data_IF_349122114501
#
_entry.id   IF_349122114501
#
_cell.length_a   1.000
_cell.length_b   1.000
_cell.length_c   1.000
_cell.angle_alpha   90.00
_cell.angle_beta   90.00
_cell.angle_gamma   90.00
#
_symmetry.space_group_name_H-M   'P 1'
#
loop_
_entity.id
_entity.type
_entity.pdbx_description
1 polymer ?
#
# COMPACT_ATOMS: atom_id res chain seq x y z
N UNK A 1 -21.62 13.55 10.93
CA UNK A 1 -20.96 12.97 9.85
C UNK A 1 -20.69 13.24 8.75
N UNK A 2 -19.85 14.47 8.32
CA UNK A 2 -19.75 14.61 7.17
C UNK A 2 -19.26 13.31 6.31
N UNK A 3 -20.19 13.22 5.53
CA UNK A 3 -19.39 11.74 4.33
C UNK A 3 -18.20 12.01 3.45
N UNK A 4 -17.65 11.07 3.14
CA UNK A 4 -16.47 11.63 2.20
C UNK A 4 -16.87 12.15 1.12
N UNK A 5 -16.22 12.89 0.43
CA UNK A 5 -16.28 13.77 -0.56
C UNK A 5 -16.76 12.55 -2.19
N UNK A 6 -17.64 13.14 -2.19
CA UNK A 6 -18.06 12.07 -3.27
C UNK A 6 -16.78 12.97 -4.87
N UNK A 7 -15.94 11.69 -5.34
CA UNK A 7 -15.25 12.05 -5.94
C UNK A 7 -15.83 11.98 -7.70
N UNK A 8 -15.58 13.19 -8.68
CA UNK A 8 -15.81 13.91 -9.70
C UNK A 8 -15.06 13.02 -10.98
N UNK A 9 -13.43 12.02 -10.32
CA UNK A 9 -12.76 11.66 -11.01
C UNK A 9 -12.58 10.78 -11.69
N UNK A 10 -12.98 10.33 -13.07
CA UNK A 10 -12.20 9.03 -13.78
C UNK A 10 -11.63 7.82 -12.32
N UNK A 11 -12.02 6.74 -12.25
CA UNK A 11 -11.63 5.35 -11.44
C UNK A 11 -10.28 5.54 -11.49
N UNK A 12 -9.46 5.55 -10.72
CA UNK A 12 -7.72 5.08 -10.51
C UNK A 12 -6.95 6.21 -10.73
N UNK A 13 -7.92 8.02 -10.84
CA UNK A 13 -7.14 8.99 -11.27
C UNK A 13 -6.54 9.36 -10.25
N UNK A 14 -5.07 9.06 -10.22
CA UNK A 14 -3.45 9.43 -8.89
C UNK A 14 -4.05 11.27 -8.47
N UNK A 15 -4.99 12.21 -9.03
CA UNK A 15 -5.50 13.15 -8.66
C UNK A 15 -6.44 13.06 -7.51
N UNK A 16 -7.15 11.89 -7.27
CA UNK A 16 -8.04 11.61 -6.09
C UNK A 16 -7.33 11.63 -4.34
N UNK A 17 -6.83 11.59 -4.64
CA UNK A 17 -5.66 11.38 -3.48
C UNK A 17 -5.24 12.58 -2.83
N UNK A 18 -4.92 13.68 -4.02
CA UNK A 18 -4.63 14.62 -3.50
C UNK A 18 -5.86 15.51 -3.13
N UNK A 19 -7.15 15.09 -3.55
CA UNK A 19 -8.39 15.60 -3.08
C UNK A 19 -8.85 15.71 -1.72
N UNK A 20 -8.60 14.11 -1.66
CA UNK A 20 -8.35 14.07 -0.26
C UNK A 20 -7.77 13.54 1.07
N UNK A 21 -6.85 14.53 0.10
CA UNK A 21 -5.36 15.07 1.61
C UNK A 21 -5.44 15.12 3.02
N UNK A 22 -6.60 15.84 3.51
CA UNK A 22 -7.21 16.02 4.91
C UNK A 22 -7.87 14.96 5.15
N UNK A 23 -8.13 13.52 4.68
CA UNK A 23 -8.56 12.62 5.26
C UNK A 23 -7.29 11.54 5.51
N UNK A 24 -6.19 11.74 5.45
CA UNK A 24 -4.82 11.31 5.43
C UNK A 24 -4.87 10.61 6.91
N UNK A 25 -4.76 11.12 7.54
CA UNK A 25 -4.07 11.07 9.24
C UNK A 25 -5.88 11.24 10.11
N UNK A 26 -6.82 10.99 9.43
CA UNK A 26 -8.53 11.18 10.02
C UNK A 26 -8.34 9.36 10.37
N UNK A 27 -8.76 9.25 12.22
CA UNK A 27 -8.72 7.50 12.15
C UNK A 27 -10.09 7.22 12.26
N UNK A 28 -11.04 7.89 11.46
CA UNK A 28 -12.28 7.37 11.20
C UNK A 28 -12.57 8.09 9.42
N UNK A 29 -11.66 8.84 9.14
CA UNK A 29 -11.48 9.41 7.71
C UNK A 29 -11.78 8.50 6.74
N UNK A 30 -11.49 8.78 5.31
CA UNK A 30 -11.21 8.17 4.40
C UNK A 30 -10.37 6.82 4.02
N UNK A 31 -9.29 7.17 4.60
CA UNK A 31 -8.36 6.28 4.54
C UNK A 31 -8.30 5.53 6.11
N UNK A 32 -8.93 5.49 6.63
CA UNK A 32 -8.97 4.55 8.14
C UNK A 32 -8.22 3.02 7.69
N UNK A 33 -9.29 2.38 6.91
CA UNK A 33 -8.90 1.13 6.75
C UNK A 33 -6.89 1.00 6.29
N UNK A 34 -6.40 2.06 5.31
CA UNK A 34 -5.31 1.85 5.45
C UNK A 34 -4.10 2.25 6.57
N UNK A 35 -4.68 2.53 7.27
CA UNK A 35 -3.59 2.66 8.96
C UNK A 35 -3.42 1.01 9.37
N UNK A 36 -5.00 0.67 9.26
CA UNK A 36 -4.77 -1.23 9.41
C UNK A 36 -3.83 -1.84 9.19
N UNK A 37 -3.82 -1.42 7.42
CA UNK A 37 -3.30 -2.19 6.59
C UNK A 37 -1.44 -1.80 7.03
N UNK A 38 -1.58 -0.43 6.73
CA UNK A 38 0.34 -0.10 7.14
C UNK A 38 0.73 -0.62 8.54
N UNK A 39 0.16 -0.76 9.69
CA UNK A 39 0.56 -1.32 10.47
C UNK A 39 0.49 -2.56 10.82
N UNK A 40 -0.24 -3.35 9.87
CA UNK A 40 0.12 -4.94 9.68
C UNK A 40 1.47 -5.17 8.43
N UNK A 41 1.69 -4.13 7.42
CA UNK A 41 2.48 -4.40 6.67
C UNK A 41 4.17 -3.73 7.28
N UNK A 42 3.98 -3.26 8.57
CA UNK A 42 5.07 -2.95 9.05
C UNK A 42 5.51 -3.97 9.97
N UNK A 43 4.93 -4.76 10.61
CA UNK A 43 5.26 -5.80 10.82
C UNK A 43 5.81 -6.73 10.35
N UNK A 44 6.25 -6.85 9.04
CA UNK A 44 6.62 -7.45 8.02
C UNK A 44 8.60 -7.27 7.95
N UNK A 45 8.63 -5.95 8.05
CA UNK A 45 9.84 -5.06 7.80
C UNK A 45 10.67 -5.81 8.44
N UNK A 46 12.08 -6.23 8.56
CA UNK A 46 12.67 -6.65 9.23
C UNK A 46 13.60 -5.86 10.25
N UNK A 47 13.70 -6.44 11.69
CA UNK A 47 14.12 -5.10 12.33
C UNK A 47 15.98 -4.80 12.02
N UNK A 48 15.83 -3.75 11.91
CA UNK A 48 17.04 -3.32 11.74
C UNK A 48 17.43 -1.22 11.17
N UNK A 49 18.37 -1.41 10.12
CA UNK A 49 18.65 -0.04 9.79
C UNK A 49 18.81 -0.16 8.52
N UNK A 50 19.36 1.45 8.20
CA UNK A 50 19.96 1.29 6.69
C UNK A 50 18.65 2.25 5.90
N UNK A 51 18.55 2.28 4.72
CA UNK A 51 18.03 2.60 3.58
C UNK A 51 16.26 2.28 3.48
N UNK A 52 15.06 2.37 3.98
CA UNK A 52 13.59 2.05 3.74
C UNK A 52 13.00 2.93 2.75
N UNK A 53 13.06 2.49 1.69
CA UNK A 53 12.41 3.11 0.13
C UNK A 53 10.33 2.60 0.04
N UNK A 54 9.95 3.83 0.73
CA UNK A 54 8.37 3.76 0.40
C UNK A 54 8.03 3.93 -0.53
N UNK A 55 7.35 3.23 -1.71
CA UNK A 55 6.88 3.48 -3.19
C UNK A 55 5.50 3.56 -3.21
N UNK A 56 4.89 4.69 -3.72
CA UNK A 56 3.51 5.29 -3.41
C UNK A 56 3.45 5.96 -1.75
N UNK A 57 4.18 6.04 -1.34
CA UNK A 57 4.01 6.28 -0.11
C UNK A 57 2.74 7.74 0.50
N UNK A 58 2.13 7.51 -0.40
CA UNK A 58 1.31 8.53 0.18
C UNK A 58 1.05 9.78 1.32
N UNK A 59 0.42 9.69 1.90
CA UNK A 59 0.26 10.72 3.45
C UNK A 59 1.07 9.93 4.53
N UNK A 60 2.17 8.99 4.27
CA UNK A 60 3.25 8.33 4.92
C UNK A 60 2.82 7.89 6.20
N UNK A 61 1.55 7.05 6.17
CA UNK A 61 1.26 6.05 7.29
C UNK A 61 2.01 5.31 7.57
N UNK A 62 2.80 4.38 6.97
CA UNK A 62 3.43 3.57 7.57
C UNK A 62 5.24 3.94 8.24
N UNK A 63 5.08 5.76 8.12
CA UNK A 63 6.29 6.22 9.18
C UNK A 63 6.53 6.04 10.75
N UNK A 64 5.12 6.09 11.62
CA UNK A 64 4.88 5.76 13.07
C UNK A 64 5.18 4.21 13.37
N UNK A 65 5.16 3.53 11.82
CA UNK A 65 5.24 2.04 12.45
C UNK A 65 6.39 1.07 12.29
N UNK A 66 7.41 1.99 11.74
CA UNK A 66 8.71 1.61 11.13
C UNK A 66 10.06 2.17 12.05
N UNK A 67 11.10 1.87 12.56
CA UNK A 67 11.78 2.54 13.39
C UNK A 67 13.32 2.30 13.26
N UNK A 68 13.96 2.91 12.97
CA UNK A 68 15.30 2.39 12.71
C UNK A 68 16.11 2.68 11.67
N UNK A 69 15.52 3.14 10.40
CA UNK A 69 15.86 2.97 8.95
C UNK A 69 15.77 4.78 8.75
N UNK A 70 16.41 5.13 7.91
CA UNK A 70 15.90 5.99 7.10
C UNK A 70 15.02 5.97 6.04
N UNK A 71 13.75 6.83 6.37
CA UNK A 71 12.55 6.36 5.67
C UNK A 71 13.02 7.36 4.65
N UNK A 72 12.98 7.19 3.10
CA UNK A 72 12.35 7.78 1.90
C UNK A 72 11.37 7.02 1.62
N UNK A 73 10.64 8.20 0.61
CA UNK A 73 9.24 8.27 0.34
C UNK A 73 8.98 8.70 -1.08
N UNK A 74 8.44 7.83 -2.24
CA UNK A 74 7.75 8.41 -3.79
C UNK A 74 6.83 8.30 -3.73
N UNK A 75 5.70 9.60 -3.45
CA UNK A 75 4.51 9.10 -4.31
C UNK A 75 4.07 10.32 -5.63
N UNK A 76 3.48 10.15 -6.38
CA UNK A 76 2.93 10.96 -7.56
C UNK A 76 1.98 12.32 -6.67
N UNK A 77 1.71 12.01 -5.92
CA UNK A 77 1.00 13.07 -5.11
C UNK A 77 1.63 14.11 -4.24
N UNK A 78 1.19 15.17 -4.75
CA UNK A 78 2.16 16.96 -3.91
C UNK A 78 1.66 16.92 -3.24
N UNK A 79 0.30 16.56 -2.67
CA UNK A 79 -0.17 16.91 -1.66
C UNK A 79 -0.09 15.81 -0.52
N UNK A 80 0.12 14.61 -0.62
CA UNK A 80 0.25 13.15 -0.17
C UNK A 80 1.90 13.52 0.24
N UNK A 81 2.81 13.65 -0.44
CA UNK A 81 4.20 14.03 -0.33
C UNK A 81 4.67 14.97 0.78
N UNK A 82 3.61 15.97 0.97
CA UNK A 82 3.83 17.27 1.79
C UNK A 82 3.59 16.64 3.04
N UNK A 83 2.55 16.20 2.96
CA UNK A 83 2.07 15.00 4.58
C UNK A 83 2.64 14.39 5.28
N UNK A 84 3.39 13.71 4.01
CA UNK A 84 3.95 12.52 4.79
C UNK A 84 5.94 13.23 5.10
N UNK A 85 6.14 14.21 4.77
CA UNK A 85 7.12 14.76 5.27
C UNK A 85 6.66 15.68 6.24
N UNK A 86 5.53 15.77 7.28
CA UNK A 86 5.40 15.71 8.62
C UNK A 86 5.19 14.88 9.41
N UNK A 87 5.30 13.56 8.54
CA UNK A 87 5.42 12.47 9.27
C UNK A 87 6.71 11.80 10.05
N UNK A 88 7.46 12.50 9.11
CA UNK A 88 9.11 12.43 9.23
C UNK A 88 9.71 11.38 8.56
N UNK A 89 8.78 10.90 6.66
CA UNK A 89 9.37 10.39 5.48
C UNK A 89 10.09 11.81 4.83
N UNK A 90 11.25 11.33 4.48
CA UNK A 90 11.98 12.43 3.15
C UNK A 90 11.26 12.06 2.15
N UNK A 91 10.71 12.74 1.42
CA UNK A 91 9.77 12.39 0.44
C UNK A 91 10.26 13.11 -0.92
N UNK A 92 10.35 12.37 -2.43
CA UNK A 92 10.17 13.17 -3.48
C UNK A 92 9.04 12.69 -4.19
N UNK A 93 8.66 13.59 -5.13
CA UNK A 93 7.18 13.19 -6.17
C UNK A 93 8.25 12.69 -7.49
N UNK A 94 7.58 10.87 -7.57
CA UNK A 94 8.01 10.69 -8.84
C UNK A 94 6.83 9.37 -9.12
N UNK A 95 7.57 8.92 -10.26
CA UNK A 95 6.50 7.61 -10.58
C UNK A 95 7.47 6.93 -10.26
N UNK A 96 6.62 5.79 -9.85
CA UNK A 96 7.14 4.34 -9.42
C UNK A 96 7.60 3.14 -10.49
N UNK A 97 6.92 3.77 -11.39
CA UNK A 97 7.56 2.66 -13.05
C UNK A 97 8.95 4.01 -13.16
N UNK A 98 9.71 4.11 -12.71
CA UNK A 98 10.73 5.00 -13.01
C UNK A 98 11.47 6.03 -11.61
N UNK A 99 11.67 5.06 -11.00
CA UNK A 99 12.28 5.57 -9.71
C UNK A 99 13.90 6.40 -9.91
N UNK A 100 13.49 7.40 -8.97
CA UNK A 100 14.82 8.74 -9.04
C UNK A 100 15.64 7.85 -8.04
N UNK A 101 15.79 6.84 -7.80
CA UNK A 101 16.87 5.73 -7.06
C UNK A 101 18.02 5.26 -8.02
N UNK A 102 19.26 5.33 -7.18
CA UNK A 102 20.00 4.83 -7.87
C UNK A 102 20.11 3.04 -7.37
N UNK A 103 20.57 2.17 -8.60
CA UNK A 103 20.66 1.28 -8.62
C UNK A 103 20.97 0.22 -7.14
N UNK A 104 20.70 -0.67 -6.89
CA UNK A 104 21.43 -1.33 -5.22
C UNK A 104 21.70 -0.67 -4.49
N UNK A 105 20.55 0.44 -4.00
CA UNK A 105 20.95 1.51 -2.80
C UNK A 105 20.38 1.69 -1.96
N UNK A 106 18.79 0.55 -1.89
CA UNK A 106 18.31 0.85 -0.85
C UNK A 106 18.23 -0.91 -0.25
N UNK A 107 17.63 -1.18 0.95
CA UNK A 107 18.09 -1.84 2.13
C UNK A 107 16.89 -2.50 1.95
N UNK A 108 15.40 -1.98 2.35
CA UNK A 108 14.04 -2.42 2.52
C UNK A 108 13.21 -1.27 1.36
N UNK A 109 12.56 -2.36 0.32
CA UNK A 109 11.26 -1.48 -0.58
C UNK A 109 9.96 -1.89 0.08
N UNK A 110 9.16 -0.84 0.39
CA UNK A 110 7.94 -1.27 0.91
C UNK A 110 6.74 -0.49 -0.01
N UNK A 111 6.03 -1.63 -0.62
CA UNK A 111 5.17 -1.03 -1.44
C UNK A 111 3.47 -2.08 -1.00
N UNK A 112 2.95 -0.90 -0.46
CA UNK A 112 1.57 -1.08 0.11
C UNK A 112 0.77 -0.34 -0.46
N UNK A 113 -0.68 -1.14 -1.33
CA UNK A 113 -1.93 -0.22 -1.88
C UNK A 113 -1.33 0.60 -2.65
N UNK A 114 -0.22 -0.04 -3.92
CA UNK A 114 -0.10 0.48 -4.87
C UNK A 114 0.16 -0.40 -6.17
N UNK A 115 0.06 -1.88 -6.40
CA UNK A 115 0.36 -2.21 -7.43
C UNK A 115 -1.14 -2.25 -8.42
N UNK A 116 -2.15 -2.41 -7.80
CA UNK A 116 -3.57 -2.48 -8.47
C UNK A 116 -4.06 -0.93 -8.88
N UNK A 117 -2.61 0.08 -8.39
CA UNK A 117 -3.03 1.79 -9.29
C UNK A 117 -1.93 1.43 -10.73
N UNK A 118 -1.60 0.68 -10.43
CA UNK A 118 -0.07 0.90 -11.97
C UNK A 118 -0.32 0.27 -13.05
N UNK A 119 -0.81 0.92 -13.90
CA UNK A 119 -1.14 -0.01 -15.14
C UNK A 119 0.13 -0.58 -15.73
N UNK A 120 1.48 -0.11 -15.48
CA UNK A 120 2.66 -0.77 -16.36
C UNK A 120 3.29 -1.59 -14.94
N UNK A 121 3.02 -3.00 -14.31
CA UNK A 121 3.35 -3.70 -13.78
C UNK A 121 4.53 -4.24 -13.49
N UNK A 122 5.10 -4.21 -14.86
CA UNK A 122 6.27 -5.34 -15.05
C UNK A 122 7.08 -3.96 -14.92
N UNK A 123 7.47 -3.07 -15.92
CA UNK A 123 8.39 -1.93 -14.91
C UNK A 123 8.49 -1.54 -13.79
N UNK A 124 7.16 -1.64 -12.84
CA UNK A 124 7.35 -0.99 -11.41
C UNK A 124 8.15 -2.05 -10.95
N UNK A 125 7.63 -3.35 -11.07
CA UNK A 125 8.98 -4.36 -10.48
C UNK A 125 10.27 -4.95 -11.15
N UNK A 126 10.03 -4.24 -12.39
CA UNK A 126 11.53 -4.31 -12.41
C UNK A 126 12.12 -3.30 -12.14
N UNK A 127 11.61 -1.97 -11.23
CA UNK A 127 12.31 -0.80 -10.75
C UNK A 127 12.14 -1.24 -9.08
N UNK A 128 11.59 -1.86 -8.86
CA UNK A 128 11.85 -2.39 -7.26
C UNK A 128 12.60 -3.58 -6.98
N UNK A 129 12.93 -4.93 -7.63
CA UNK A 129 14.53 -5.21 -8.23
C UNK A 129 15.32 -4.10 -8.59
N UNK A 130 15.39 -3.46 -9.16
CA UNK A 130 17.19 -2.60 -9.22
C UNK A 130 17.35 -1.51 -8.25
N UNK A 131 16.06 -1.15 -7.36
CA UNK A 131 16.52 -0.29 -6.41
C UNK A 131 17.13 -1.22 -5.08
N UNK A 132 16.48 -2.48 -5.28
CA UNK A 132 16.94 -3.18 -3.94
C UNK A 132 18.38 -3.65 -3.86
N UNK A 133 19.01 -3.30 -2.89
CA UNK A 133 20.36 -3.98 -2.71
C UNK A 133 20.35 -5.71 -2.36
N UNK A 134 21.08 -6.30 -3.23
CA UNK A 134 21.24 -7.99 -3.03
C UNK A 134 21.22 -8.17 -1.27
N UNK A 135 20.39 -9.24 -0.74
CA UNK A 135 19.92 -9.64 0.31
C UNK A 135 18.63 -8.43 0.85
N UNK A 136 18.52 -7.44 -0.04
CA UNK A 136 17.22 -6.58 0.46
C UNK A 136 15.76 -6.96 0.33
N UNK A 137 15.17 -6.67 1.22
CA UNK A 137 13.56 -7.14 1.61
C UNK A 137 12.56 -5.86 0.39
N UNK A 138 11.87 -6.95 -0.19
CA UNK A 138 10.26 -6.08 -0.52
C UNK A 138 9.35 -6.44 0.36
N UNK A 139 8.51 -6.05 1.19
CA UNK A 139 7.27 -5.39 1.68
C UNK A 139 6.34 -5.32 1.18
N UNK A 140 5.15 -5.82 0.65
CA UNK A 140 4.08 -5.68 -0.21
C UNK A 140 2.45 -5.92 0.30
N UNK A 141 1.81 -5.30 -0.23
CA UNK A 141 -0.01 -5.53 -0.05
C UNK A 141 -0.93 -5.33 -1.18
N UNK A 142 -1.72 -5.72 -1.70
CA UNK A 142 -2.42 -5.34 -2.78
C UNK A 142 -4.04 -6.07 -2.89
N UNK A 143 -4.24 -5.54 -3.91
CA UNK A 143 -5.28 -6.53 -4.23
C UNK A 143 -6.18 -7.85 -5.18
N UNK A 144 -6.00 -8.53 -4.93
CA UNK A 144 -6.09 -9.63 -6.25
C UNK A 144 -6.92 -9.62 -6.47
N UNK A 145 -6.78 -9.99 -8.16
CA UNK A 145 -7.43 -10.11 -9.15
C UNK A 145 -8.66 -11.33 -9.27
N UNK A 146 -9.34 -11.52 -8.47
CA UNK A 146 -10.32 -12.50 -8.32
C UNK A 146 -11.52 -11.50 -8.71
N UNK A 147 -12.77 -12.48 -8.89
CA UNK A 147 -14.37 -12.15 -8.81
C UNK A 147 -14.59 -11.89 -7.65
N UNK A 148 -13.97 -12.16 -6.65
CA UNK A 148 -14.55 -11.88 -5.45
C UNK A 148 -13.69 -10.96 -4.59
N UNK A 149 -12.57 -10.60 -5.29
CA UNK A 149 -12.04 -9.30 -4.68
C UNK A 149 -12.85 -8.07 -5.42
N UNK A 150 -13.00 -8.10 -6.47
CA UNK A 150 -14.02 -6.99 -7.53
C UNK A 150 -15.49 -6.70 -6.93
N UNK A 151 -16.02 -7.90 -6.32
CA UNK A 151 -17.41 -7.57 -6.04
C UNK A 151 -17.04 -6.60 -4.43
N UNK A 152 -15.94 -7.46 -3.77
CA UNK A 152 -16.00 -7.26 -2.34
C UNK A 152 -15.07 -5.57 -2.12
N UNK A 153 -14.18 -5.22 -3.17
CA UNK A 153 -13.86 -4.05 -3.18
C UNK A 153 -14.49 -2.79 -3.99
N UNK A 154 -14.88 -3.37 -4.75
CA UNK A 154 -15.67 -2.19 -5.77
C UNK A 154 -16.96 -2.06 -5.74
N UNK A 155 -17.74 -3.18 -5.07
CA UNK A 155 -19.52 -3.46 -5.41
C UNK A 155 -19.89 -3.18 -3.85
N UNK A 156 -18.65 -3.72 -3.36
CA UNK A 156 -19.40 -3.91 -1.53
C UNK A 156 -18.68 -2.53 -0.18
N UNK A 157 -17.28 -2.06 -0.53
CA UNK A 157 -16.91 -1.74 0.08
C UNK A 157 -16.87 -0.30 -0.36
N UNK A 158 -17.21 0.38 -1.70
CA UNK A 158 -17.02 1.79 -2.31
C UNK A 158 -18.47 2.03 -1.73
N UNK A 159 -19.28 1.19 -1.86
CA UNK A 159 -21.15 2.09 -1.06
C UNK A 159 -20.92 1.94 0.58
N UNK A 160 -19.57 1.49 1.29
CA UNK A 160 -19.51 2.16 2.76
C UNK A 160 -19.00 3.56 2.84
N UNK A 161 -19.58 4.42 4.23
CA UNK A 161 -19.72 5.95 4.07
C UNK A 161 -18.27 6.30 4.21
N UNK A 162 -16.70 5.33 4.51
CA UNK A 162 -15.82 5.46 4.72
C UNK A 162 -14.89 5.02 3.84
N UNK A 163 -14.97 4.86 2.77
CA UNK A 163 -14.51 4.49 1.72
C UNK A 163 -14.87 4.99 0.23
N UNK A 164 -14.12 5.86 -0.09
CA UNK A 164 -13.93 6.73 -1.60
C UNK A 164 -14.59 5.97 -2.98
N UNK A 165 -15.74 6.03 -3.61
CA UNK A 165 -15.89 5.59 -4.62
C UNK A 165 -15.55 5.70 -5.62
N UNK A 166 -14.82 4.48 -6.64
CA UNK A 166 -14.20 4.82 -7.94
C UNK A 166 -12.53 5.16 -7.84
N UNK A 167 -12.15 4.86 -6.53
CA UNK A 167 -11.02 4.88 -6.02
C UNK A 167 -9.57 3.81 -6.74
N UNK A 168 -10.70 2.24 -6.88
CA UNK A 168 -9.80 1.48 -7.75
C UNK A 168 -11.07 1.05 -8.79
N UNK A 169 -9.40 0.90 -10.05
CA UNK A 169 -10.37 0.13 -11.06
C UNK A 169 -9.70 -1.59 -11.25
N UNK A 170 -10.85 -2.25 -11.04
CA UNK A 170 -10.54 -3.53 -10.97
C UNK A 170 -9.73 -4.49 -11.99
N UNK A 171 -9.62 -3.67 -13.29
CA UNK A 171 -8.62 -4.09 -14.52
C UNK A 171 -7.30 -4.36 -13.97
N UNK A 172 -6.87 -3.27 -13.04
CA UNK A 172 -5.51 -3.49 -12.58
C UNK A 172 -5.30 -4.19 -11.77
N UNK A 173 -6.54 -4.90 -10.54
CA UNK A 173 -5.85 -6.23 -9.68
C UNK A 173 -5.05 -6.88 -10.11
N UNK A 174 -4.40 -7.48 -9.44
CA UNK A 174 -2.86 -8.26 -9.05
C UNK A 174 -3.18 -9.56 -8.99
N UNK A 175 -3.00 -10.63 -10.03
CA UNK A 175 -3.30 -11.98 -9.62
C UNK A 175 -1.89 -12.21 -8.50
N UNK A 176 -2.15 -13.29 -7.68
CA UNK A 176 -0.87 -13.44 -6.81
C UNK A 176 0.80 -13.97 -7.58
N UNK A 177 0.58 -15.31 -7.97
CA UNK A 177 1.22 -15.58 -8.92
C UNK A 177 1.90 -14.75 -9.74
N UNK A 178 1.05 -13.85 -10.64
CA UNK A 178 1.54 -12.91 -11.83
C UNK A 178 2.45 -12.31 -10.91
N UNK A 179 2.10 -11.51 -10.01
CA UNK A 179 3.48 -10.75 -9.65
C UNK A 179 4.68 -11.75 -8.52
N UNK A 180 4.46 -13.16 -7.90
CA UNK A 180 5.64 -13.93 -7.87
C UNK A 180 6.50 -14.02 -8.79
N UNK A 181 5.64 -14.31 -10.11
CA UNK A 181 6.50 -14.45 -11.11
C UNK A 181 7.35 -13.09 -11.83
N UNK A 182 7.04 -11.96 -11.78
CA UNK A 182 7.38 -11.10 -11.91
C UNK A 182 8.79 -10.34 -10.95
N UNK A 183 8.16 -10.82 -9.77
CA UNK A 183 9.72 -10.55 -8.84
C UNK A 183 10.29 -11.87 -8.76
N UNK A 184 9.88 -12.96 -9.43
CA UNK A 184 11.43 -13.88 -9.55
C UNK A 184 11.96 -13.61 -11.09
N UNK A 185 11.58 -12.92 -11.60
CA UNK A 185 12.17 -12.65 -12.95
C UNK A 185 13.16 -11.06 -13.08
N UNK A 186 12.80 -10.74 -11.91
CA UNK A 186 13.34 -9.80 -11.73
C UNK A 186 14.79 -10.01 -9.89
N UNK A 187 14.83 -10.90 -9.81
CA UNK A 187 15.47 -11.33 -8.70
C UNK A 187 15.26 -12.12 -7.64
N UNK A 188 13.68 -11.85 -7.37
CA UNK A 188 13.42 -11.73 -6.11
C UNK A 188 12.15 -12.75 -5.64
N UNK A 189 12.99 -13.38 -4.34
CA UNK A 189 11.83 -14.46 -4.21
C UNK A 189 11.00 -14.15 -3.41
N UNK A 190 9.72 -13.83 -3.83
CA UNK A 190 8.44 -13.22 -3.16
C UNK A 190 7.68 -14.31 -2.71
N UNK A 191 7.28 -14.60 -1.18
CA UNK A 191 6.27 -15.06 -0.46
C UNK A 191 5.43 -14.39 -0.22
N UNK A 192 3.82 -15.03 -0.55
CA UNK A 192 2.49 -14.39 -0.19
C UNK A 192 1.94 -14.82 0.64
N UNK A 193 0.91 -14.46 1.41
CA UNK A 193 -0.26 -14.76 2.25
C UNK A 193 -1.05 -13.72 2.08
N UNK A 194 -2.84 -14.12 2.25
CA UNK A 194 -3.83 -13.82 2.44
C UNK A 194 -3.62 -12.32 3.91
N UNK A 195 -4.67 -11.24 3.57
CA UNK A 195 -4.70 -10.55 5.26
C UNK A 195 -5.89 -10.43 5.06
N UNK A 196 -6.96 -10.38 5.98
CA UNK A 196 -8.08 -9.91 6.33
C UNK A 196 -8.33 -8.90 7.66
N UNK A 197 -9.03 -8.31 7.84
CA UNK A 197 -9.48 -6.99 9.19
C UNK A 197 -10.21 -8.47 10.38
N UNK A 198 -9.76 -8.66 11.30
CA UNK A 198 -10.31 -8.93 12.19
C UNK A 198 -11.80 -8.52 12.29
N UNK A 199 -12.77 -9.57 12.68
CA UNK A 199 -14.16 -9.43 12.50
C UNK A 199 -14.84 -8.80 13.72
N UNK A 200 -14.26 -8.98 14.80
CA UNK A 200 -14.78 -8.10 16.37
C UNK A 200 -13.97 -7.14 16.55
N UNK A 201 -13.01 -6.98 15.92
CA UNK A 201 -12.27 -5.66 16.36
C UNK A 201 -13.09 -4.41 14.78
N UNK A 202 -13.64 -4.99 14.02
CA UNK A 202 -14.14 -4.23 12.86
C UNK A 202 -15.51 -3.84 13.19
N UNK A 203 -16.32 -4.70 14.14
CA UNK A 203 -17.58 -4.83 14.73
C UNK A 203 -17.16 -3.63 15.76
N UNK A 204 -16.23 -3.58 16.44
CA UNK A 204 -15.72 -2.74 17.74
C UNK A 204 -15.33 -1.65 17.25
N UNK A 205 -14.88 -1.13 16.13
CA UNK A 205 -14.55 0.18 15.39
C UNK A 205 -15.58 0.63 15.23
N UNK A 206 -16.72 -0.01 14.34
CA UNK A 206 -18.29 0.67 13.71
C UNK A 206 -19.12 0.94 14.60
N UNK A 207 -18.69 0.68 16.54
CA UNK A 207 -19.54 0.72 17.56
C UNK A 207 -18.72 1.86 18.44
N UNK A 208 -17.76 2.20 17.70
CA UNK A 208 -16.74 3.28 18.37
C UNK A 208 -16.02 2.77 19.66
N UNK A 209 -15.72 1.65 19.77
CA UNK A 209 -14.89 0.97 20.96
C UNK A 209 -13.34 1.01 20.83
N UNK A 210 -13.66 1.41 19.57
CA UNK A 210 -11.84 1.36 19.12
C UNK A 210 -11.71 1.88 18.15
N UNK A 211 -10.07 2.55 18.38
CA UNK A 211 -9.71 3.38 16.61
C UNK A 211 -8.98 2.53 15.88
N UNK A 212 -8.68 0.80 16.36
CA UNK A 212 -7.96 0.18 15.77
C UNK A 212 -8.43 -1.45 14.92
N UNK A 213 -8.48 -1.40 14.32
CA UNK A 213 -8.27 -2.70 13.62
C UNK A 213 -7.54 -3.68 13.37
N UNK A 214 -7.59 -4.87 13.77
CA UNK A 214 -5.97 -6.13 13.95
C UNK A 214 -6.70 -6.26 12.45
N UNK A 215 -5.20 -6.98 11.69
CA UNK A 215 -5.44 -7.49 10.38
C UNK A 215 -4.97 -8.73 10.61
N UNK A 216 -5.48 -9.66 10.27
CA UNK A 216 -5.07 -10.94 10.35
C UNK A 216 -4.92 -12.18 9.32
N UNK A 217 -3.40 -12.68 9.65
CA UNK A 217 -2.86 -13.27 8.06
C UNK A 217 -4.20 -14.37 7.88
N UNK A 218 -4.23 -14.79 6.08
CA UNK A 218 -4.91 -15.88 6.18
C UNK A 218 -4.13 -16.75 5.29
N UNK A 219 -4.47 -18.07 5.15
CA UNK A 219 -3.72 -19.15 3.82
C UNK A 219 -4.18 -18.57 2.50
N UNK A 220 -6.13 -18.38 2.18
CA UNK A 220 -6.28 -17.92 1.18
C UNK A 220 -5.86 -16.54 0.82
N UNK A 221 -5.27 -15.87 -0.84
CA UNK A 221 -5.07 -14.82 -1.43
C UNK A 221 -5.87 -14.04 -2.27
N UNK A 222 -7.36 -14.55 -1.83
CA UNK A 222 -8.31 -14.02 -2.83
C UNK A 222 -9.17 -12.66 -2.70
N UNK A 223 -8.79 -11.89 -1.89
CA UNK A 223 -9.28 -10.12 -1.91
C UNK A 223 -8.03 -9.67 -1.54
N UNK A 224 -7.60 -9.41 -0.57
CA UNK A 224 -5.97 -8.58 0.09
C UNK A 224 -5.39 -9.64 0.33
N UNK A 225 -3.96 -9.25 -0.17
CA UNK A 225 -2.93 -10.29 0.13
C UNK A 225 -1.66 -9.10 0.51
N UNK A 226 -0.83 -10.18 1.63
CA UNK A 226 0.68 -9.21 1.27
C UNK A 226 1.75 -9.93 1.08
N UNK A 227 3.07 -9.99 1.09
CA UNK A 227 4.05 -10.43 0.60
C UNK A 227 4.99 -10.36 1.60
N UNK A 228 6.02 -10.67 1.37
CA UNK A 228 7.51 -10.57 1.48
C UNK A 228 8.78 -11.41 0.68
N UNK A 229 9.45 -10.66 0.25
CA UNK A 229 10.46 -11.39 -0.78
C UNK A 229 11.66 -10.75 -0.45
N UNK A 230 12.86 -11.42 -0.88
CA UNK A 230 14.64 -10.82 -0.71
C UNK A 230 14.82 -11.04 -2.10
N UNK A 231 15.65 -9.92 -2.58
CA UNK A 231 16.41 -9.95 -3.88
C UNK A 231 17.85 -11.03 -3.53
N UNK A 232 17.98 -11.93 -4.82
CA UNK A 232 19.31 -12.57 -5.17
C UNK A 232 20.28 -11.86 -4.87
#
# INVERSE_FOLDING_TARGET
MRGVPVLTRPRNDPGQYDDLAAEWWRPRGAFAPLHWVAKARAALVPPGGGTLLDVACGGGLLAPHVAGYRHLGIDLGVAATRIARQHGVATAQGDVTRLPVRDASVDVVVAGECFEHVPDLESFVAEIGRVLKPGGTLVCDTLADTWVSRTVMVTVAERLPFVPAGIHDPALFVDPRRLQRLCADNGIDLKVRGLRPSIRDAIAWQLRRTEDVRMLPMRWTGVLYQGVGVKR
#
